data_IF_302473277308
#
_entry.id   IF_302473277308
#
_cell.length_a   1.000
_cell.length_b   1.000
_cell.length_c   1.000
_cell.angle_alpha   90.00
_cell.angle_beta   90.00
_cell.angle_gamma   90.00
#
_symmetry.space_group_name_H-M   'P 1'
#
loop_
_entity.id
_entity.type
_entity.pdbx_description
1 polymer ?
#
# COMPACT_ATOMS: atom_id res chain seq x y z
N UNK A 1 -8.62 11.43 -2.30
CA UNK A 1 -8.84 10.64 -3.42
C UNK A 1 -7.08 10.37 -3.75
N UNK A 2 -6.31 9.64 -4.94
CA UNK A 2 -6.09 8.87 -5.42
C UNK A 2 -5.39 10.15 -6.26
N UNK A 3 -3.93 10.68 -6.30
CA UNK A 3 -3.85 11.59 -7.46
C UNK A 3 -2.77 11.04 -8.66
N UNK A 4 -3.04 11.64 -9.67
CA UNK A 4 -2.45 10.60 -10.93
C UNK A 4 -1.55 12.06 -11.85
N UNK A 5 -0.43 12.08 -12.24
CA UNK A 5 0.59 12.44 -12.74
C UNK A 5 0.93 11.71 -14.00
N UNK A 6 0.94 12.41 -15.17
CA UNK A 6 1.34 12.05 -16.16
C UNK A 6 2.82 11.54 -16.45
N UNK A 7 3.41 10.56 -17.14
CA UNK A 7 4.64 10.70 -16.89
C UNK A 7 5.09 11.86 -18.76
N UNK A 8 6.01 12.62 -19.04
CA UNK A 8 6.18 12.84 -20.24
C UNK A 8 5.97 12.17 -20.75
N UNK A 9 5.95 12.20 -22.45
CA UNK A 9 6.06 11.28 -23.47
C UNK A 9 7.31 10.99 -23.70
N UNK A 10 8.27 11.73 -23.77
CA UNK A 10 10.25 11.52 -23.78
C UNK A 10 10.27 10.80 -23.01
N UNK A 11 9.91 10.58 -21.67
CA UNK A 11 10.45 9.85 -20.87
C UNK A 11 10.06 8.51 -20.49
N UNK A 12 8.90 8.02 -21.61
CA UNK A 12 8.71 6.74 -21.58
C UNK A 12 8.46 5.73 -22.88
N UNK A 13 8.94 4.76 -23.00
CA UNK A 13 8.17 4.19 -24.48
C UNK A 13 7.10 3.38 -24.34
N UNK A 14 5.63 4.19 -23.66
CA UNK A 14 4.54 3.79 -23.73
C UNK A 14 3.64 5.44 -23.93
N UNK A 15 2.22 4.54 -24.78
CA UNK A 15 1.59 5.45 -24.72
C UNK A 15 0.37 6.33 -24.15
N UNK A 16 0.69 5.04 -22.90
CA UNK A 16 -0.07 5.91 -21.91
C UNK A 16 1.09 5.16 -20.87
N UNK A 17 1.08 6.56 -19.64
CA UNK A 17 2.18 5.85 -18.83
C UNK A 17 1.87 6.94 -17.38
N UNK A 18 1.30 6.57 -16.34
CA UNK A 18 1.05 7.55 -15.10
C UNK A 18 1.63 6.96 -14.10
N UNK A 19 1.74 8.25 -13.16
CA UNK A 19 1.95 7.58 -11.64
C UNK A 19 0.95 8.10 -10.82
N UNK A 20 0.95 7.49 -9.50
CA UNK A 20 -0.30 7.70 -8.82
C UNK A 20 0.02 7.45 -7.43
N UNK A 21 -0.40 8.35 -6.48
CA UNK A 21 -0.19 8.05 -4.84
C UNK A 21 -0.91 6.59 -4.21
N UNK A 22 -1.47 5.79 -5.02
CA UNK A 22 -2.45 4.81 -4.43
C UNK A 22 -1.11 3.53 -4.15
N UNK A 23 -1.24 2.71 -3.54
CA UNK A 23 -0.42 1.86 -2.93
C UNK A 23 -0.44 0.60 -4.28
N UNK A 24 0.88 -0.03 -4.38
CA UNK A 24 0.59 -0.99 -5.86
C UNK A 24 -0.54 -2.06 -5.85
N UNK A 25 -0.57 -2.68 -4.31
CA UNK A 25 -1.34 -3.84 -4.77
C UNK A 25 -2.68 -3.35 -4.70
N UNK A 26 -3.37 -2.28 -4.49
CA UNK A 26 -4.29 -1.72 -4.42
C UNK A 26 -4.75 -1.16 -6.17
N UNK A 27 -3.49 -0.89 -6.57
CA UNK A 27 -3.90 0.11 -8.24
C UNK A 27 -4.05 -1.54 -9.12
N UNK A 28 -3.28 -2.63 -8.70
CA UNK A 28 -2.48 -3.45 -9.40
C UNK A 28 -4.24 -4.13 -9.36
N UNK A 29 -5.07 -4.25 -7.97
CA UNK A 29 -6.47 -5.16 -7.87
C UNK A 29 -7.42 -4.29 -8.78
N UNK A 30 -7.46 -3.39 -8.44
CA UNK A 30 -8.51 -1.83 -9.16
C UNK A 30 -8.14 -1.83 -10.90
N UNK A 31 -6.92 -1.61 -11.28
CA UNK A 31 -6.58 -2.11 -12.70
C UNK A 31 -6.65 -2.69 -13.48
N UNK A 32 -6.41 -4.56 -12.43
CA UNK A 32 -6.71 -5.71 -13.38
C UNK A 32 -7.85 -5.61 -14.64
N UNK A 33 -6.47 -5.94 -15.42
CA UNK A 33 -7.17 -6.31 -16.71
C UNK A 33 -7.33 -5.20 -18.21
N UNK A 34 -6.80 -4.11 -17.37
CA UNK A 34 -7.20 -2.68 -18.02
C UNK A 34 -5.40 -2.09 -18.67
N UNK A 35 -4.65 -2.27 -18.06
CA UNK A 35 -3.45 -2.10 -18.08
C UNK A 35 -1.95 -2.72 -17.20
N UNK A 36 -0.93 -2.10 -17.53
CA UNK A 36 0.12 -2.91 -16.88
C UNK A 36 0.55 -2.21 -15.69
N UNK A 37 0.51 -2.90 -14.49
CA UNK A 37 0.77 -1.79 -12.79
C UNK A 37 2.30 -2.21 -12.37
N UNK A 38 3.36 -1.47 -12.05
CA UNK A 38 4.44 -1.70 -12.06
C UNK A 38 4.72 -0.54 -10.75
N UNK A 39 5.54 -0.77 -10.03
CA UNK A 39 6.17 -0.54 -8.50
C UNK A 39 7.08 1.05 -8.95
N UNK A 40 6.82 2.25 -8.44
CA UNK A 40 7.91 3.27 -8.94
C UNK A 40 8.65 2.79 -7.77
N UNK A 41 10.00 3.01 -9.20
CA UNK A 41 11.82 2.72 -8.31
C UNK A 41 12.08 3.94 -8.92
N UNK A 42 11.50 4.88 -9.68
CA UNK A 42 11.87 5.77 -10.45
C UNK A 42 12.96 7.10 -9.45
N UNK A 43 13.84 8.17 -10.37
CA UNK A 43 14.14 9.28 -9.68
C UNK A 43 13.80 10.53 -9.45
N UNK A 44 12.65 10.61 -10.71
CA UNK A 44 12.27 11.75 -11.29
C UNK A 44 10.92 12.07 -10.08
N UNK A 45 10.20 10.83 -9.87
CA UNK A 45 9.28 11.07 -8.34
C UNK A 45 9.38 10.13 -7.67
N UNK A 46 9.35 10.94 -6.62
CA UNK A 46 9.22 9.34 -5.09
C UNK A 46 8.71 8.64 -4.97
N UNK A 47 9.06 7.61 -5.17
CA UNK A 47 8.67 6.13 -4.84
C UNK A 47 7.80 6.14 -3.78
N UNK A 48 8.28 6.95 -2.42
CA UNK A 48 7.42 7.03 -1.35
C UNK A 48 6.36 7.68 -1.49
N UNK A 49 6.33 8.77 -2.13
CA UNK A 49 4.76 9.66 -2.85
C UNK A 49 3.82 9.31 -3.59
N UNK A 50 4.40 8.50 -4.30
CA UNK A 50 3.92 8.00 -5.80
C UNK A 50 4.50 6.72 -6.05
N UNK A 51 4.09 5.51 -5.41
CA UNK A 51 4.39 4.34 -5.16
C UNK A 51 4.39 3.12 -6.33
N UNK A 52 3.22 3.67 -7.36
CA UNK A 52 2.54 3.14 -8.27
C UNK A 52 3.17 3.70 -9.82
N UNK A 53 3.41 3.05 -10.82
CA UNK A 53 3.35 3.17 -11.75
C UNK A 53 2.04 2.74 -12.97
N UNK A 54 1.26 3.26 -13.94
CA UNK A 54 0.37 2.22 -14.81
C UNK A 54 0.50 2.50 -16.09
N UNK A 55 0.80 1.75 -16.68
CA UNK A 55 1.40 1.14 -18.00
C UNK A 55 0.98 0.88 -19.36
N UNK A 56 0.66 1.26 -20.34
CA UNK A 56 -0.04 0.58 -21.59
C UNK A 56 0.25 1.12 -22.52
N UNK A 57 0.09 -0.03 -23.84
CA UNK A 57 0.57 0.52 -25.15
C UNK A 57 -0.96 0.36 -25.95
N UNK A 58 -1.35 1.31 -27.26
CA UNK A 58 -2.34 1.20 -27.93
C UNK A 58 -4.00 1.18 -27.00
N UNK A 59 -3.88 2.08 -25.87
CA UNK A 59 -4.87 1.51 -25.21
C UNK A 59 -6.12 2.69 -25.67
N UNK A 60 -7.34 2.22 -25.64
CA UNK A 60 -8.37 2.93 -26.20
C UNK A 60 -8.63 4.23 -25.31
N UNK A 61 -8.94 5.58 -26.13
CA UNK A 61 -9.61 6.30 -24.78
C UNK A 61 -10.55 6.05 -23.68
N UNK A 62 -11.37 4.84 -24.08
CA UNK A 62 -12.45 4.48 -23.05
C UNK A 62 -12.07 3.54 -21.90
N UNK A 63 -10.80 3.04 -22.12
CA UNK A 63 -10.03 2.35 -21.43
C UNK A 63 -9.02 3.48 -20.33
N UNK A 64 -8.72 4.29 -21.33
CA UNK A 64 -7.85 5.32 -20.18
C UNK A 64 -8.68 6.13 -19.39
N UNK A 65 -10.07 6.24 -19.25
CA UNK A 65 -10.98 7.38 -18.62
C UNK A 65 -11.59 6.24 -17.93
N UNK A 66 -11.78 4.98 -18.20
CA UNK A 66 -11.53 3.95 -17.39
C UNK A 66 -10.79 3.60 -16.20
N UNK A 67 -9.55 3.72 -16.31
CA UNK A 67 -8.51 3.74 -15.55
C UNK A 67 -8.60 5.15 -14.48
N UNK A 68 -8.37 5.83 -14.98
CA UNK A 68 -8.60 7.80 -14.33
C UNK A 68 -9.49 7.17 -13.32
N UNK A 69 -10.94 7.05 -13.76
CA UNK A 69 -11.98 6.81 -12.73
C UNK A 69 -12.07 6.21 -11.62
N UNK A 70 -11.53 5.15 -11.82
CA UNK A 70 -11.21 4.28 -10.87
C UNK A 70 -10.50 4.54 -9.92
N UNK A 71 -9.08 4.92 -10.40
CA UNK A 71 -7.96 5.69 -9.39
C UNK A 71 -8.35 6.93 -8.52
N UNK A 72 -8.76 7.77 -9.53
CA UNK A 72 -9.84 9.22 -8.47
C UNK A 72 -10.59 8.77 -7.68
N UNK A 73 -11.48 7.53 -7.55
CA UNK A 73 -12.64 6.96 -6.69
C UNK A 73 -11.61 6.30 -5.56
N UNK A 74 -10.29 6.03 -5.55
CA UNK A 74 -9.58 5.04 -4.52
C UNK A 74 -9.03 6.16 -3.27
N UNK A 75 -9.47 5.30 -2.31
CA UNK A 75 -9.00 6.31 -0.94
C UNK A 75 -7.63 5.71 -1.06
N UNK A 76 -6.70 6.77 -0.67
CA UNK A 76 -5.35 6.18 -0.53
C UNK A 76 -5.12 5.81 1.15
N UNK A 77 -4.09 5.28 0.96
CA UNK A 77 -3.05 5.10 1.97
C UNK A 77 -1.32 5.57 2.42
N UNK A 78 -0.71 5.42 3.43
CA UNK A 78 0.53 5.24 3.28
C UNK A 78 0.96 4.07 2.54
N UNK A 79 2.28 4.23 1.56
CA UNK A 79 2.33 3.10 1.10
C UNK A 79 2.93 1.91 1.84
N UNK A 80 3.00 0.82 1.22
CA UNK A 80 3.11 -1.00 2.19
C UNK A 80 4.73 -0.52 2.96
N UNK A 81 5.54 -0.11 1.70
CA UNK A 81 6.66 -0.22 1.74
C UNK A 81 6.97 1.08 2.40
N UNK A 82 6.75 2.07 2.78
CA UNK A 82 7.17 3.14 3.59
C UNK A 82 6.95 2.47 4.88
N UNK A 83 5.61 1.99 5.05
CA UNK A 83 5.39 1.68 6.66
C UNK A 83 6.16 -0.13 6.44
N UNK A 84 6.88 -0.40 6.16
CA UNK A 84 7.49 -1.81 6.28
C UNK A 84 9.22 -1.28 6.55
N UNK A 85 9.75 -0.07 5.51
CA UNK A 85 11.02 0.17 5.87
C UNK A 85 11.10 0.97 7.06
N UNK A 86 9.94 1.84 7.50
CA UNK A 86 10.03 1.98 8.88
C UNK A 86 10.13 1.09 9.68
N UNK A 87 9.41 0.30 9.87
CA UNK A 87 9.02 -0.91 10.84
C UNK A 87 10.37 -1.42 11.08
N UNK A 88 10.91 -1.84 10.12
CA UNK A 88 12.39 -2.57 10.37
C UNK A 88 13.41 -1.36 10.84
N UNK A 89 13.59 0.16 10.42
CA UNK A 89 14.74 1.17 10.69
C UNK A 89 14.52 1.89 12.11
N UNK A 90 13.16 2.14 12.31
CA UNK A 90 12.91 2.83 13.41
C UNK A 90 11.92 2.33 14.50
N UNK A 91 11.20 0.34 14.31
CA UNK A 91 10.56 -0.32 14.85
C UNK A 91 9.33 0.17 15.29
N UNK A 92 9.05 2.00 14.56
CA UNK A 92 7.24 2.35 14.66
C UNK A 92 7.02 3.21 12.84
N UNK A 93 6.16 3.25 12.68
CA UNK A 93 5.60 4.50 11.55
C UNK A 93 4.67 5.32 12.27
N UNK A 94 4.56 6.40 11.80
CA UNK A 94 3.84 7.85 12.46
C UNK A 94 3.65 8.29 11.10
N UNK A 95 2.29 9.01 11.08
CA UNK A 95 1.56 9.84 9.74
C UNK A 95 0.40 10.81 9.95
N UNK A 96 0.25 11.41 9.39
CA UNK A 96 -0.90 12.73 10.05
C UNK A 96 -1.91 12.34 8.32
N UNK A 97 -2.98 12.05 9.10
CA UNK A 97 -3.83 10.99 8.65
C UNK A 97 -4.98 12.14 7.29
N UNK A 98 -4.51 13.58 7.64
CA UNK A 98 -5.62 14.23 6.61
C UNK A 98 -4.41 14.11 5.11
N UNK A 99 -3.28 13.71 5.18
CA UNK A 99 -3.07 14.00 3.77
C UNK A 99 -3.02 12.35 3.09
N UNK A 100 -3.84 11.23 3.73
CA UNK A 100 -4.51 10.53 3.12
C UNK A 100 -5.86 9.82 3.37
N UNK A 101 -6.75 10.51 4.49
CA UNK A 101 -7.92 10.42 4.44
C UNK A 101 -9.20 11.56 4.41
N UNK A 102 -10.08 11.27 3.96
CA UNK A 102 -11.05 12.40 3.88
C UNK A 102 -11.44 13.11 5.57
N UNK A 103 -11.34 14.03 5.83
CA UNK A 103 -11.47 15.30 6.90
C UNK A 103 -13.06 14.37 7.34
N UNK A 104 -13.92 13.73 6.53
CA UNK A 104 -15.33 13.71 7.45
C UNK A 104 -15.14 12.45 7.32
N UNK A 105 -14.25 11.55 7.88
CA UNK A 105 -13.62 10.24 8.22
C UNK A 105 -13.77 10.29 9.94
N UNK A 106 -14.20 9.14 10.57
CA UNK A 106 -14.32 9.65 11.83
C UNK A 106 -12.90 8.67 12.56
N UNK A 107 -12.36 9.35 13.63
CA UNK A 107 -11.10 8.83 13.72
C UNK A 107 -11.20 6.97 13.56
N UNK A 108 -11.80 6.24 14.06
CA UNK A 108 -12.34 5.03 14.55
C UNK A 108 -12.16 4.18 12.95
N UNK A 109 -12.66 4.77 12.13
CA UNK A 109 -13.06 4.77 10.47
C UNK A 109 -11.55 4.57 9.52
N UNK A 110 -10.78 5.98 10.28
CA UNK A 110 -9.08 5.76 9.93
C UNK A 110 -8.67 5.17 9.86
N UNK A 111 -8.52 4.54 11.94
CA UNK A 111 -8.13 3.36 12.35
C UNK A 111 -8.15 1.73 11.94
N UNK A 112 -9.77 1.64 11.53
CA UNK A 112 -10.09 0.30 11.30
C UNK A 112 -9.71 0.17 9.26
N UNK A 113 -9.62 1.15 9.23
CA UNK A 113 -8.83 1.20 7.54
C UNK A 113 -7.26 0.93 7.60
N UNK A 114 -6.73 1.72 8.53
CA UNK A 114 -5.34 1.54 8.65
C UNK A 114 -5.15 0.27 9.08
N UNK A 115 -5.67 -0.32 9.85
CA UNK A 115 -5.41 -1.43 10.35
C UNK A 115 -5.55 -2.79 8.93
N UNK A 116 -6.70 -2.81 8.61
CA UNK A 116 -7.29 -3.20 7.66
C UNK A 116 -5.96 -3.46 6.02
N UNK A 117 -5.27 -2.35 5.77
CA UNK A 117 -4.71 -1.97 4.49
C UNK A 117 -3.06 -2.17 5.22
N UNK A 118 -2.60 -3.02 6.28
CA UNK A 118 -1.16 -3.57 6.89
C UNK A 118 -0.71 -4.53 6.48
N UNK A 119 0.24 -4.62 5.83
CA UNK A 119 0.62 -6.03 5.05
C UNK A 119 0.88 -7.03 6.27
N UNK A 120 0.24 -7.49 6.73
CA UNK A 120 0.17 -8.42 8.44
C UNK A 120 0.38 -9.45 8.31
N UNK A 121 0.87 -10.29 6.92
CA UNK A 121 1.19 -11.24 6.32
C UNK A 121 3.04 -11.06 6.38
N UNK A 122 3.38 -10.17 6.35
CA UNK A 122 4.65 -9.90 6.71
C UNK A 122 5.76 -9.63 8.16
N UNK A 123 5.86 -10.79 8.20
CA UNK A 123 6.90 -10.89 9.43
C UNK A 123 7.61 -10.01 10.23
N UNK A 124 8.05 -8.68 9.61
CA UNK A 124 8.16 -7.33 10.45
C UNK A 124 7.36 -7.27 10.79
N UNK A 125 5.79 -7.04 10.18
CA UNK A 125 4.90 -6.50 11.28
C UNK A 125 4.57 -7.45 12.29
N UNK A 126 4.16 -8.61 11.71
CA UNK A 126 3.41 -9.26 12.44
C UNK A 126 3.61 -10.86 12.21
N UNK A 127 4.13 -11.61 13.88
CA UNK A 127 5.03 -12.82 13.80
C UNK A 127 4.79 -13.54 15.49
N UNK A 128 4.90 -14.98 15.51
CA UNK A 128 4.53 -15.47 16.76
C UNK A 128 4.88 -14.86 18.06
N UNK A 129 5.83 -13.77 18.33
CA UNK A 129 6.22 -13.67 19.07
C UNK A 129 5.52 -11.39 19.07
N UNK A 130 5.51 -11.19 17.99
CA UNK A 130 5.11 -9.49 18.06
C UNK A 130 3.80 -9.55 17.09
N UNK A 131 3.23 -8.53 17.19
CA UNK A 131 1.74 -7.72 16.51
C UNK A 131 2.52 -6.23 16.07
N UNK A 132 1.45 -5.88 15.58
CA UNK A 132 1.23 -4.30 15.22
C UNK A 132 0.34 -3.78 16.55
N UNK A 133 0.41 -2.81 16.97
CA UNK A 133 -0.53 -1.92 17.79
C UNK A 133 -0.66 -0.36 16.93
N UNK A 134 -2.28 -0.24 16.78
CA UNK A 134 -2.39 1.10 15.84
C UNK A 134 -2.33 1.89 17.23
N UNK A 135 -2.19 3.40 17.36
CA UNK A 135 -2.71 4.22 18.16
C UNK A 135 -2.90 5.64 17.68
N UNK A 136 -3.39 6.77 18.07
CA UNK A 136 -3.33 7.97 19.07
C UNK A 136 -2.47 8.27 19.07
N UNK A 137 -1.70 9.01 18.68
CA UNK A 137 -0.45 10.02 19.36
C UNK A 137 -1.11 11.38 18.84
N UNK A 138 -1.39 12.24 19.65
CA UNK A 138 -2.21 13.14 19.17
C UNK A 138 -2.82 13.07 18.56
N UNK A 139 -2.76 14.52 17.31
CA UNK A 139 -3.50 14.32 15.77
C UNK A 139 -2.66 13.03 14.63
N UNK A 140 -1.85 12.47 15.05
CA UNK A 140 -1.41 11.07 14.12
C UNK A 140 -1.68 9.57 15.05
N UNK A 141 -1.99 9.35 13.49
CA UNK A 141 -1.94 7.47 13.90
C UNK A 141 -0.50 6.90 13.34
N UNK A 142 -0.08 6.36 14.85
CA UNK A 142 1.26 5.31 14.98
C UNK A 142 0.91 4.14 14.88
N UNK A 143 1.79 3.65 14.15
CA UNK A 143 1.80 2.00 13.91
C UNK A 143 2.94 1.22 14.82
N UNK A 144 3.01 0.61 15.69
CA UNK A 144 3.84 0.14 16.91
C UNK A 144 4.27 -1.41 16.46
N UNK A 145 5.28 -1.79 17.14
CA UNK A 145 5.56 -3.03 17.03
C UNK A 145 5.54 -3.77 18.53
N UNK A 146 4.87 -4.50 18.65
CA UNK A 146 4.60 -4.74 20.92
C UNK A 146 4.71 -6.20 20.79
N UNK A 147 5.46 -6.89 21.64
CA UNK A 147 5.59 -8.31 22.11
C UNK A 147 4.15 -8.52 22.67
N UNK A 148 4.24 -10.10 22.15
CA UNK A 148 2.75 -10.37 22.38
C UNK A 148 3.46 -11.10 23.81
N UNK A 149 2.24 -11.18 24.71
CA UNK A 149 2.41 -11.87 26.09
C UNK A 149 2.79 -13.39 26.03
N UNK A 150 2.07 -13.92 24.73
CA UNK A 150 2.42 -15.64 24.68
C UNK A 150 2.64 -15.64 23.42
N UNK A 151 3.14 -16.79 22.93
CA UNK A 151 3.52 -16.83 21.51
C UNK A 151 2.46 -17.37 20.68
N UNK A 152 2.18 -16.82 19.43
CA UNK A 152 1.24 -17.08 19.32
C UNK A 152 1.56 -18.28 17.58
N UNK A 153 1.07 -19.16 18.02
CA UNK A 153 1.10 -20.32 17.12
C UNK A 153 0.01 -20.63 15.99
N UNK A 154 -0.40 -20.19 15.07
CA UNK A 154 -1.53 -20.04 14.18
C UNK A 154 -1.52 -21.90 13.78
N UNK A 155 -2.98 -22.36 14.06
CA UNK A 155 -3.41 -23.70 13.37
C UNK A 155 -3.58 -23.97 12.51
N UNK A 156 -2.44 -24.31 11.30
CA UNK A 156 -2.87 -24.51 10.14
C UNK A 156 -3.46 -25.86 9.67
N UNK A 157 -4.75 -25.25 9.24
CA UNK A 157 -5.90 -26.44 8.75
C UNK A 157 -6.33 -26.76 7.33
N UNK A 158 -5.55 -26.18 6.44
CA UNK A 158 -5.88 -26.43 5.08
C UNK A 158 -4.60 -26.13 4.12
N UNK A 159 -4.61 -26.61 3.69
CA UNK A 159 -3.16 -26.20 2.24
C UNK A 159 -3.20 -24.90 1.87
N UNK A 160 -4.03 -24.04 2.18
CA UNK A 160 -4.24 -22.42 1.44
C UNK A 160 -3.46 -21.70 2.84
N UNK A 161 -4.05 -22.10 4.01
CA UNK A 161 -3.30 -21.76 4.98
C UNK A 161 -1.81 -21.85 5.16
N UNK A 162 -1.79 -23.01 4.64
CA UNK A 162 -0.37 -23.87 4.88
C UNK A 162 0.87 -22.71 3.72
N UNK A 163 0.23 -22.52 2.47
CA UNK A 163 0.89 -21.73 1.49
C UNK A 163 0.74 -20.62 2.23
N UNK A 164 0.10 -19.68 3.01
CA UNK A 164 -0.11 -18.33 3.78
C UNK A 164 1.38 -18.21 4.77
N UNK A 165 1.55 -19.50 5.52
CA UNK A 165 1.98 -19.36 6.57
C UNK A 165 3.67 -20.33 6.48
N UNK A 166 3.89 -20.21 5.10
CA UNK A 166 5.21 -20.79 4.34
C UNK A 166 5.89 -19.32 4.79
N UNK A 167 6.84 -18.82 5.38
CA UNK A 167 7.82 -17.83 5.37
C UNK A 167 8.77 -18.03 4.15
N UNK A 168 7.72 -17.57 3.38
CA UNK A 168 9.33 -17.28 2.23
C UNK A 168 10.43 -16.61 2.63
N UNK A 169 11.32 -16.23 2.56
CA UNK A 169 12.20 -15.04 3.41
C UNK A 169 12.01 -14.06 2.27
N UNK A 170 11.17 -12.96 2.69
CA UNK A 170 10.92 -11.78 1.56
C UNK A 170 12.59 -11.61 1.39
N UNK A 171 12.66 -11.63 0.54
CA UNK A 171 14.37 -11.34 -0.14
C UNK A 171 13.96 -10.35 -0.38
N UNK A 172 14.20 -8.64 0.55
CA UNK A 172 14.05 -7.60 0.25
C UNK A 172 15.78 -6.99 -0.38
#
# INVERSE_FOLDING_TARGET
MARIIYCHPIQTKHDYHIYTDLDFWDARRLIKGLATVKRNFGRQLSGDDFPTQVTGDHLSHAVIRQIEKRLRQAVISPPRHVIVRSMIFDGYYEFEPNRFYPERWSRDLMMHFTYCRLPLNQGVLNNPHQQVRLAWVGEKIRIDKVQRTEKYDPVIRNASQARKHMMVPSCF
#
